data_IF_046610878319
#
_entry.id   IF_046610878319
#
_cell.length_a   1.000
_cell.length_b   1.000
_cell.length_c   1.000
_cell.angle_alpha   90.00
_cell.angle_beta   90.00
_cell.angle_gamma   90.00
#
_symmetry.space_group_name_H-M   'P 1'
#
loop_
_entity.id
_entity.type
_entity.pdbx_description
1 polymer ?
#
# COMPACT_ATOMS: atom_id res chain seq x y z
N UNK A 1 -26.48 -21.89 8.88
CA UNK A 1 -25.73 -22.00 9.80
C UNK A 1 -24.06 -21.12 9.24
N UNK A 2 -23.62 -22.62 8.96
CA UNK A 2 -22.35 -22.50 8.80
C UNK A 2 -21.97 -21.23 7.94
N UNK A 3 -22.77 -20.81 6.74
CA UNK A 3 -22.28 -19.38 6.13
C UNK A 3 -21.89 -18.18 6.64
N UNK A 4 -23.27 -17.96 8.08
CA UNK A 4 -23.08 -17.14 8.89
C UNK A 4 -21.56 -16.89 9.74
N UNK A 5 -21.12 -18.03 9.66
CA UNK A 5 -20.12 -18.69 10.89
C UNK A 5 -19.02 -17.82 9.79
N UNK A 6 -18.47 -17.82 9.16
CA UNK A 6 -17.18 -18.36 7.99
C UNK A 6 -17.51 -16.11 7.78
N UNK A 7 -18.45 -15.29 7.76
CA UNK A 7 -18.51 -14.26 7.41
C UNK A 7 -18.04 -13.51 8.70
N UNK A 8 -18.74 -14.08 9.76
CA UNK A 8 -17.84 -13.34 11.02
C UNK A 8 -16.21 -13.46 11.41
N UNK A 9 -15.81 -15.11 11.17
CA UNK A 9 -14.43 -15.09 11.18
C UNK A 9 -13.32 -14.08 10.08
N UNK A 10 -14.25 -13.89 8.63
CA UNK A 10 -13.56 -13.15 8.06
C UNK A 10 -13.34 -11.44 8.22
N UNK A 11 -14.68 -11.15 9.25
CA UNK A 11 -14.43 -9.88 9.74
C UNK A 11 -13.41 -9.94 10.55
N UNK A 12 -13.55 -10.57 11.79
CA UNK A 12 -12.45 -10.84 12.75
C UNK A 12 -10.93 -10.69 11.96
N UNK A 13 -10.86 -11.06 11.04
CA UNK A 13 -9.50 -11.45 10.21
C UNK A 13 -8.97 -9.88 9.98
N UNK A 14 -9.98 -9.40 8.85
CA UNK A 14 -10.22 -8.04 8.26
C UNK A 14 -9.46 -6.93 9.33
N UNK A 15 -10.53 -7.21 10.60
CA UNK A 15 -10.17 -6.15 11.65
C UNK A 15 -8.79 -5.97 12.56
N UNK A 16 -8.29 -7.53 12.51
CA UNK A 16 -7.05 -7.67 13.83
C UNK A 16 -5.82 -6.82 12.27
N UNK A 17 -6.19 -7.50 10.61
CA UNK A 17 -4.83 -7.20 9.96
C UNK A 17 -4.95 -5.86 9.44
N UNK A 18 -5.69 -5.14 9.21
CA UNK A 18 -6.30 -4.13 8.82
C UNK A 18 -6.34 -3.10 9.94
N UNK A 19 -6.79 -2.97 10.95
CA UNK A 19 -7.23 -2.05 12.06
C UNK A 19 -5.71 -1.35 12.70
N UNK A 20 -5.01 -1.98 12.64
CA UNK A 20 -3.50 -1.58 12.87
C UNK A 20 -2.94 -0.27 11.74
N UNK A 21 -3.38 -0.20 10.58
CA UNK A 21 -2.73 -0.13 9.38
C UNK A 21 -3.84 1.35 9.35
N UNK A 22 -4.47 1.15 9.43
CA UNK A 22 -5.71 2.61 9.61
C UNK A 22 -5.25 3.27 10.24
N UNK A 23 -5.43 2.83 11.42
CA UNK A 23 -4.55 3.42 13.00
C UNK A 23 -3.42 3.96 12.52
N UNK A 24 -2.17 3.31 12.19
CA UNK A 24 -1.48 3.97 11.50
C UNK A 24 -1.26 5.56 10.56
N UNK A 25 -2.48 4.91 9.71
CA UNK A 25 -2.05 6.03 8.63
C UNK A 25 -3.29 7.17 9.15
N UNK A 26 -4.14 6.84 9.94
CA UNK A 26 -4.58 7.82 10.47
C UNK A 26 -3.70 9.02 11.72
N UNK A 27 -3.14 8.42 12.32
CA UNK A 27 -1.94 8.97 13.21
C UNK A 27 -0.97 9.59 12.18
N UNK A 28 -0.55 9.05 11.32
CA UNK A 28 0.77 9.71 10.23
C UNK A 28 -0.02 10.42 9.87
N UNK A 29 -0.85 11.29 9.04
CA UNK A 29 -1.42 11.72 8.13
C UNK A 29 -2.23 12.83 8.65
N UNK A 30 -2.37 12.63 10.01
CA UNK A 30 -3.68 13.34 10.83
C UNK A 30 -4.89 13.32 9.97
N UNK A 31 -5.93 12.12 10.40
CA UNK A 31 -7.14 12.16 9.10
C UNK A 31 -7.43 10.79 9.59
N UNK A 32 -8.56 11.02 9.43
CA UNK A 32 -9.88 10.01 10.11
C UNK A 32 -10.56 8.79 9.45
N UNK A 33 -9.83 8.00 8.62
CA UNK A 33 -10.26 7.05 8.04
C UNK A 33 -11.37 5.97 8.83
N UNK A 34 -12.44 5.48 8.48
CA UNK A 34 -13.47 4.26 9.05
C UNK A 34 -13.72 3.30 8.40
N UNK A 35 -13.37 2.25 8.64
CA UNK A 35 -14.08 1.12 8.33
C UNK A 35 -15.06 1.19 7.53
N UNK A 36 -16.30 0.49 7.25
CA UNK A 36 -17.43 0.52 6.64
C UNK A 36 -17.64 -0.43 6.17
N UNK A 37 -18.83 -1.41 6.80
CA UNK A 37 -19.59 -2.58 6.48
C UNK A 37 -20.56 -3.02 5.40
N UNK A 38 -21.02 -1.58 4.67
CA UNK A 38 -21.71 -1.15 3.84
C UNK A 38 -21.37 -1.07 2.45
N UNK A 39 -22.21 -0.99 1.21
CA UNK A 39 -21.67 -0.58 0.02
C UNK A 39 -21.27 0.38 -0.34
N UNK A 40 -22.01 1.62 0.53
CA UNK A 40 -22.15 3.21 1.22
C UNK A 40 -20.68 3.58 1.24
N UNK A 41 -20.22 4.40 0.56
CA UNK A 41 -19.35 5.36 0.38
C UNK A 41 -19.70 6.30 1.80
N UNK A 42 -18.75 5.86 2.73
CA UNK A 42 -18.90 7.05 3.93
C UNK A 42 -17.99 8.34 3.54
N UNK A 43 -18.87 9.40 3.91
CA UNK A 43 -18.61 10.46 4.12
C UNK A 43 -17.25 10.96 4.73
N UNK A 44 -15.99 11.33 4.10
CA UNK A 44 -14.81 12.11 4.64
C UNK A 44 -14.86 13.08 5.44
N UNK A 45 -13.83 13.64 6.96
CA UNK A 45 -14.26 14.75 7.18
C UNK A 45 -13.24 15.59 6.59
N UNK A 46 -13.88 17.31 6.33
CA UNK A 46 -12.96 17.85 5.67
C UNK A 46 -11.01 18.24 5.94
N UNK A 47 -10.55 18.08 5.30
CA UNK A 47 -9.51 18.18 5.22
C UNK A 47 -8.92 16.61 5.18
N UNK A 48 -9.20 15.78 4.62
CA UNK A 48 -8.61 14.57 5.05
C UNK A 48 -7.61 14.10 3.66
N UNK A 49 -8.23 14.64 2.39
CA UNK A 49 -7.86 14.50 0.91
C UNK A 49 -6.93 15.99 1.01
N UNK A 50 -6.86 16.65 1.60
CA UNK A 50 -5.90 17.61 1.87
C UNK A 50 -4.55 17.78 2.18
N UNK A 51 -5.07 16.64 3.23
CA UNK A 51 -3.47 16.37 4.34
C UNK A 51 -2.66 15.50 3.37
N UNK A 52 -3.35 14.01 2.86
CA UNK A 52 -2.97 13.48 2.02
C UNK A 52 -2.38 14.07 0.77
N UNK A 53 -2.95 14.49 0.33
CA UNK A 53 -2.65 15.54 -1.28
C UNK A 53 -1.13 16.09 -0.48
N UNK A 54 -1.45 16.96 0.70
CA UNK A 54 -0.16 18.32 1.15
C UNK A 54 1.17 16.60 1.15
N UNK A 55 1.01 15.63 1.57
CA UNK A 55 1.94 14.47 1.52
C UNK A 55 2.36 13.93 0.37
N UNK A 56 1.28 13.69 -0.81
CA UNK A 56 2.14 13.63 -1.90
C UNK A 56 2.50 14.40 -3.18
N UNK A 57 2.45 15.63 -2.55
CA UNK A 57 3.19 17.01 -3.20
C UNK A 57 4.53 17.29 -2.71
N UNK A 58 4.88 16.42 -1.60
CA UNK A 58 6.06 16.76 -0.98
C UNK A 58 6.88 15.68 -2.17
N UNK A 59 6.31 15.55 -3.15
CA UNK A 59 7.53 14.02 -3.87
C UNK A 59 7.53 14.60 -5.45
N UNK A 60 8.55 14.40 -6.23
CA UNK A 60 8.44 14.89 -7.35
C UNK A 60 7.81 14.10 -8.25
N UNK A 61 7.80 14.29 -9.79
CA UNK A 61 6.92 13.89 -9.98
C UNK A 61 7.38 12.22 -10.84
N UNK A 62 8.46 11.86 -11.08
CA UNK A 62 8.79 10.76 -10.70
C UNK A 62 8.62 10.02 -9.48
N UNK A 63 9.01 10.41 -8.46
CA UNK A 63 8.14 9.21 -7.50
C UNK A 63 6.56 9.36 -7.45
N UNK A 64 5.93 10.52 -7.71
CA UNK A 64 4.78 10.69 -7.69
C UNK A 64 4.17 9.41 -8.42
N UNK A 65 4.52 9.41 -10.09
CA UNK A 65 4.00 8.31 -10.75
C UNK A 65 4.31 6.96 -10.10
N UNK A 66 5.55 6.66 -9.27
CA UNK A 66 5.77 5.21 -8.53
C UNK A 66 4.75 5.05 -7.39
N UNK A 67 4.35 5.94 -7.55
CA UNK A 67 3.02 6.06 -6.00
C UNK A 67 1.94 5.98 -7.00
N UNK A 68 1.66 6.20 -8.01
CA UNK A 68 0.38 6.06 -8.83
C UNK A 68 0.47 4.56 -9.35
N UNK A 69 1.35 4.02 -9.55
CA UNK A 69 1.84 2.42 -10.33
C UNK A 69 1.82 1.49 -8.94
N UNK A 70 1.90 2.02 -7.34
CA UNK A 70 2.39 0.72 -6.50
C UNK A 70 0.46 0.94 -6.12
N UNK A 71 -0.07 2.28 -6.19
CA UNK A 71 -1.19 1.91 -5.89
C UNK A 71 -2.52 1.20 -6.68
N UNK A 72 -2.10 1.24 -8.11
CA UNK A 72 -2.67 0.93 -9.01
C UNK A 72 -2.71 -1.15 -8.65
N UNK A 73 -1.18 -0.98 -8.12
CA UNK A 73 -1.18 -2.86 -7.99
C UNK A 73 -1.56 -3.28 -6.33
N UNK A 74 -1.61 -2.54 -5.60
CA UNK A 74 -2.66 -2.64 -4.79
C UNK A 74 -3.80 -2.21 -4.38
N UNK A 75 -4.80 -2.06 -5.42
CA UNK A 75 -5.87 -0.89 -5.10
C UNK A 75 -6.05 -0.33 -3.65
N UNK A 76 -4.80 0.14 -3.30
CA UNK A 76 -5.12 1.21 -2.04
C UNK A 76 -3.94 1.99 -1.72
N UNK A 77 -4.39 3.02 -1.58
CA UNK A 77 -3.51 4.48 -0.74
C UNK A 77 -2.60 4.26 -0.15
N UNK A 78 -3.70 3.58 1.30
CA UNK A 78 -2.99 2.95 2.58
C UNK A 78 -1.86 2.50 3.11
N UNK A 79 -2.44 0.96 2.14
CA UNK A 79 -1.30 0.00 1.96
C UNK A 79 -0.06 0.46 1.01
N UNK A 80 -0.10 1.08 -0.35
CA UNK A 80 0.97 2.14 -0.65
C UNK A 80 1.72 2.91 0.38
N UNK A 81 0.88 3.82 1.24
CA UNK A 81 1.61 4.61 1.59
C UNK A 81 2.48 3.90 2.78
N UNK A 82 2.27 3.11 3.49
CA UNK A 82 2.57 2.02 4.42
C UNK A 82 3.49 1.22 3.74
N UNK A 83 3.71 0.76 2.52
CA UNK A 83 4.90 -0.02 2.29
C UNK A 83 6.01 1.30 2.07
N UNK A 84 5.35 2.52 1.86
CA UNK A 84 6.96 3.44 0.94
C UNK A 84 7.38 4.34 2.74
N UNK A 85 6.22 4.06 3.72
CA UNK A 85 7.00 4.64 4.43
C UNK A 85 7.95 3.47 5.47
N UNK A 86 7.76 2.23 5.15
CA UNK A 86 8.21 1.19 5.57
C UNK A 86 7.95 0.64 6.74
N UNK A 87 6.81 0.69 7.15
CA UNK A 87 5.81 0.49 8.15
C UNK A 87 5.23 -1.15 7.60
N UNK A 88 5.23 -1.49 6.50
CA UNK A 88 4.95 -2.85 6.44
C UNK A 88 6.02 -3.29 5.13
N UNK A 89 6.34 -4.20 5.03
CA UNK A 89 6.86 -4.99 3.83
C UNK A 89 6.36 -5.23 2.68
N UNK A 90 6.64 -5.21 1.56
CA UNK A 90 6.38 -5.64 0.19
C UNK A 90 5.03 -6.92 0.28
N UNK A 91 5.90 -7.64 0.85
CA UNK A 91 5.18 -9.05 0.93
C UNK A 91 4.04 -8.81 1.62
N UNK A 92 4.26 -8.13 3.18
CA UNK A 92 3.27 -7.80 4.14
C UNK A 92 2.08 -7.08 2.79
N UNK A 93 1.83 -5.82 2.12
CA UNK A 93 1.40 -5.44 1.79
C UNK A 93 0.45 -6.32 0.72
N UNK A 94 1.05 -6.77 -0.06
CA UNK A 94 1.08 -7.84 -1.09
C UNK A 94 -0.46 -8.82 -0.53
N UNK A 95 0.35 -9.47 1.18
CA UNK A 95 -0.75 -10.32 1.47
C UNK A 95 -1.84 -9.93 2.05
N UNK A 96 -1.99 -8.61 2.51
CA UNK A 96 -2.90 -7.85 3.12
C UNK A 96 -3.98 -7.74 2.01
N UNK A 97 -3.48 -6.68 0.81
CA UNK A 97 -4.82 -6.89 -0.59
C UNK A 97 -5.47 -8.28 -0.66
N UNK A 98 -4.60 -9.03 -0.62
CA UNK A 98 -5.57 -10.68 -0.92
C UNK A 98 -6.05 -11.49 0.51
N UNK A 99 -5.97 -10.57 1.39
CA UNK A 99 -6.24 -10.86 2.68
C UNK A 99 -7.28 -12.12 2.37
N UNK A 100 -8.90 -11.20 1.77
CA UNK A 100 -9.67 -12.45 1.78
C UNK A 100 -9.70 -13.33 0.81
N UNK A 101 -9.44 -13.01 -0.66
CA UNK A 101 -8.71 -14.51 -1.09
C UNK A 101 -8.26 -15.69 -0.36
N UNK A 102 -6.82 -14.91 0.22
CA UNK A 102 -6.26 -16.34 0.88
C UNK A 102 -7.15 -16.92 1.81
N UNK A 103 -8.25 -16.23 2.56
CA UNK A 103 -9.00 -16.58 3.66
C UNK A 103 -10.12 -17.54 2.55
N UNK A 104 -10.68 -17.18 1.13
CA UNK A 104 -11.37 -18.26 0.62
C UNK A 104 -10.40 -19.43 0.19
N UNK A 105 -9.20 -19.04 -0.21
CA UNK A 105 -8.50 -20.37 -0.36
C UNK A 105 -7.83 -21.53 0.51
N UNK A 106 -8.34 -21.11 1.61
CA UNK A 106 -8.24 -22.29 2.72
C UNK A 106 -9.54 -22.77 2.85
N UNK A 107 -10.98 -22.54 2.09
CA UNK A 107 -11.90 -23.29 2.70
C UNK A 107 -12.08 -23.86 0.94
N UNK A 108 -11.76 -23.63 -0.15
CA UNK A 108 -12.40 -23.96 -1.37
C UNK A 108 -10.56 -24.39 -2.28
N UNK A 109 -10.06 -24.10 -1.87
CA UNK A 109 -8.74 -24.66 -2.16
C UNK A 109 -8.51 -23.58 -3.09
N UNK A 110 -6.59 -24.13 -3.76
CA UNK A 110 -5.45 -23.08 -3.80
C UNK A 110 -5.66 -23.39 -5.83
N UNK A 111 -5.36 -22.54 -6.59
CA UNK A 111 -5.59 -22.86 -7.93
C UNK A 111 -3.90 -22.80 -8.09
N UNK A 112 -3.13 -23.54 -7.82
CA UNK A 112 -1.52 -23.08 -7.81
C UNK A 112 -0.90 -22.00 -8.92
N UNK A 113 -1.45 -21.92 -10.79
CA UNK A 113 -0.92 -21.34 -11.07
C UNK A 113 -1.36 -20.16 -11.08
N UNK A 114 -2.75 -19.69 -11.22
CA UNK A 114 -3.39 -18.38 -10.88
C UNK A 114 -3.09 -17.79 -10.05
N UNK A 115 -3.05 -17.99 -8.48
CA UNK A 115 -3.28 -17.62 -7.63
C UNK A 115 -1.65 -17.61 -7.16
N UNK A 116 -0.49 -18.29 -7.53
CA UNK A 116 1.04 -18.06 -7.39
C UNK A 116 1.20 -16.96 -8.13
N UNK A 117 1.21 -16.59 -9.71
CA UNK A 117 1.72 -16.04 -10.53
C UNK A 117 1.49 -14.73 -9.99
N UNK A 118 -0.40 -14.69 -10.08
CA UNK A 118 -1.01 -13.39 -9.36
C UNK A 118 -0.10 -12.51 -8.11
N UNK A 119 0.16 -13.62 -7.69
CA UNK A 119 1.27 -13.38 -5.62
C UNK A 119 2.46 -12.37 -5.93
N UNK A 120 3.05 -13.54 -6.90
CA UNK A 120 4.72 -13.23 -7.50
C UNK A 120 4.16 -11.87 -8.38
N UNK A 121 3.65 -11.87 -8.92
CA UNK A 121 3.32 -10.74 -10.53
C UNK A 121 3.36 -9.69 -9.27
N UNK A 122 2.48 -9.13 -8.37
CA UNK A 122 2.22 -8.12 -7.67
C UNK A 122 3.18 -7.80 -6.65
N UNK A 123 3.66 -8.75 -6.40
CA UNK A 123 5.23 -8.22 -5.24
C UNK A 123 6.08 -7.54 -6.31
N UNK A 124 6.54 -8.40 -7.75
CA UNK A 124 7.16 -7.66 -8.65
C UNK A 124 6.91 -6.36 -9.26
N UNK A 125 5.86 -6.25 -9.08
CA UNK A 125 5.41 -4.99 -9.50
C UNK A 125 5.64 -3.82 -8.11
N UNK A 126 4.96 -4.20 -7.21
CA UNK A 126 4.91 -3.03 -6.11
C UNK A 126 6.35 -3.33 -5.53
N UNK A 127 7.47 -4.34 -5.51
CA UNK A 127 9.28 -4.13 -5.42
C UNK A 127 9.54 -2.98 -6.43
N UNK A 128 8.93 -3.59 -7.70
CA UNK A 128 9.93 -2.14 -8.82
C UNK A 128 9.02 -1.09 -8.36
N UNK A 129 7.83 -0.77 -7.76
CA UNK A 129 7.17 1.02 -7.59
C UNK A 129 8.24 1.33 -6.49
N UNK A 130 8.01 0.58 -5.64
CA UNK A 130 9.03 0.61 -3.96
C UNK A 130 10.38 1.35 -4.21
N UNK A 131 11.14 0.49 -5.35
CA UNK A 131 12.45 0.79 -5.83
C UNK A 131 13.11 2.50 -6.47
N UNK A 132 11.62 2.45 -7.85
CA UNK A 132 11.93 3.25 -8.16
C UNK A 132 10.94 4.85 -7.19
N UNK A 133 10.30 4.78 -6.27
CA UNK A 133 10.29 6.11 -5.28
C UNK A 133 11.21 6.38 -4.66
N UNK A 134 11.81 5.32 -3.97
CA UNK A 134 13.13 5.17 -2.92
C UNK A 134 14.30 6.24 -3.95
N UNK A 135 14.83 5.79 -4.94
CA UNK A 135 15.63 6.21 -6.03
C UNK A 135 15.41 7.70 -6.08
N UNK A 136 13.97 7.95 -6.70
CA UNK A 136 13.72 9.07 -7.11
C UNK A 136 13.48 10.38 -6.19
N UNK A 137 13.14 9.71 -4.79
CA UNK A 137 13.12 10.46 -3.47
C UNK A 137 14.32 10.62 -2.87
N UNK A 138 15.47 10.06 -3.07
CA UNK A 138 16.83 9.70 -2.55
C UNK A 138 17.79 11.52 -3.30
N UNK A 139 18.18 11.90 -1.99
CA UNK A 139 18.86 13.28 -2.79
C UNK A 139 20.42 12.64 -3.09
N UNK A 140 21.01 12.07 -4.20
CA UNK A 140 22.08 11.82 -4.64
C UNK A 140 23.16 12.83 -4.63
N UNK A 141 23.61 12.65 -3.56
CA UNK A 141 25.44 13.67 -3.17
C UNK A 141 26.20 13.48 -4.63
N UNK A 142 25.84 14.05 -5.87
CA UNK A 142 27.00 13.60 -6.52
C UNK A 142 28.26 14.95 -6.55
N UNK A 143 28.99 14.32 -6.15
CA UNK A 143 30.40 14.57 -5.82
C UNK A 143 30.99 15.01 -7.26
N UNK A 144 31.14 16.20 -7.79
CA UNK A 144 31.49 16.63 -8.95
C UNK A 144 32.87 16.82 -9.04
N UNK A 145 34.11 16.43 -9.53
CA UNK A 145 35.51 16.01 -9.23
C UNK A 145 35.65 17.72 -10.44
N UNK A 146 36.41 19.02 -9.20
CA UNK A 146 36.91 19.85 -9.58
C UNK A 146 38.07 19.09 -11.01
N UNK A 147 37.77 19.48 -12.35
CA UNK A 147 38.68 19.75 -13.00
C UNK A 147 39.77 21.07 -12.99
N UNK A 148 41.18 20.55 -12.71
CA UNK A 148 42.13 21.45 -11.91
C UNK A 148 42.87 21.70 -13.62
N UNK A 149 42.47 22.72 -13.52
CA UNK A 149 42.56 23.85 -14.55
C UNK A 149 43.97 23.41 -14.94
N UNK A 150 44.88 23.40 -16.68
CA UNK A 150 45.56 23.71 -17.00
C UNK A 150 46.30 24.89 -17.03
N UNK A 151 47.55 25.37 -16.38
CA UNK A 151 48.12 26.55 -16.77
C UNK A 151 49.86 26.15 -16.67
#
# INVERSE_FOLDING_TARGET
>A
MQIFQHEQRLKELQLAEWSPIVDWFNKRYDVELKATDGLEVPSFPPGTAMNISRYLSSYNEAALNGFMFATDTLKSVVLTCACMDRFISVEKAVLLTRLEEEYQLGHWGRVEWAHDMQQLESQARLSAAVMFVHFNSSNAFVKQKIAVGEI
#
